data_IF_456931472380
#
_entry.id   IF_456931472380
#
_cell.length_a   1.000
_cell.length_b   1.000
_cell.length_c   1.000
_cell.angle_alpha   90.00
_cell.angle_beta   90.00
_cell.angle_gamma   90.00
#
_symmetry.space_group_name_H-M   'P 1'
#
loop_
_entity.id
_entity.type
_entity.pdbx_description
1 polymer ?
#
# COMPACT_ATOMS: atom_id res chain seq x y z
N UNK A 1 0.24 -12.87 19.61
CA UNK A 1 0.23 -11.29 19.78
C UNK A 1 0.87 -10.81 20.67
N UNK A 2 1.81 -9.89 20.83
CA UNK A 2 2.51 -9.27 22.02
C UNK A 2 1.66 -8.54 22.50
N UNK A 3 1.82 -8.68 23.94
CA UNK A 3 1.16 -7.19 24.46
C UNK A 3 0.86 -5.77 24.56
N UNK A 4 1.84 -5.23 23.86
CA UNK A 4 1.96 -3.98 22.98
C UNK A 4 0.86 -3.97 22.14
N UNK A 5 0.78 -5.19 21.18
CA UNK A 5 -0.36 -5.05 19.89
C UNK A 5 -1.57 -4.87 20.27
N UNK A 6 -2.05 -5.68 21.42
CA UNK A 6 -3.33 -5.40 22.20
C UNK A 6 -3.73 -4.25 22.77
N UNK A 7 -2.70 -3.40 23.08
CA UNK A 7 -2.48 -2.10 23.88
C UNK A 7 -2.81 -1.33 22.90
N UNK A 8 -2.50 -1.51 21.56
CA UNK A 8 -3.08 -0.38 20.45
C UNK A 8 -4.14 -0.44 19.82
N UNK A 9 -4.80 -1.83 19.74
CA UNK A 9 -5.71 -2.00 19.20
C UNK A 9 -6.84 -1.24 19.19
N UNK A 10 -7.43 -0.51 19.77
CA UNK A 10 -8.52 0.09 19.79
C UNK A 10 -8.04 1.84 18.57
N UNK A 11 -6.45 1.84 19.19
CA UNK A 11 -6.05 3.06 18.45
C UNK A 11 -5.58 3.08 17.29
N UNK A 12 -5.23 1.85 16.66
CA UNK A 12 -4.84 1.24 15.23
C UNK A 12 -6.25 1.90 14.83
N UNK A 13 -7.39 1.27 15.26
CA UNK A 13 -9.00 1.27 14.48
C UNK A 13 -9.29 2.61 14.45
N UNK A 14 -8.61 3.54 14.87
CA UNK A 14 -9.33 5.19 14.82
C UNK A 14 -8.08 5.60 13.78
N UNK A 15 -6.86 5.32 14.14
CA UNK A 15 -6.04 5.56 12.92
C UNK A 15 -6.44 5.21 11.33
N UNK A 16 -6.48 3.85 11.09
CA UNK A 16 -7.10 2.81 10.30
C UNK A 16 -8.43 3.98 9.60
N UNK A 17 -9.29 4.50 10.32
CA UNK A 17 -9.97 5.03 9.92
C UNK A 17 -10.11 6.26 9.52
N UNK A 18 -8.69 7.29 10.02
CA UNK A 18 -8.50 8.75 9.54
C UNK A 18 -7.77 8.50 8.42
N UNK A 19 -6.75 7.34 8.53
CA UNK A 19 -6.14 7.26 7.44
C UNK A 19 -6.27 6.97 5.96
N UNK A 20 -7.91 6.37 5.70
CA UNK A 20 -8.63 5.94 4.82
C UNK A 20 -8.48 7.30 3.47
N UNK A 21 -8.57 8.69 3.92
CA UNK A 21 -8.07 9.65 3.17
C UNK A 21 -7.14 9.78 2.28
N UNK A 22 -6.39 9.33 3.46
CA UNK A 22 -4.96 9.52 2.71
C UNK A 22 -4.76 8.44 1.93
N UNK A 23 -4.66 7.47 2.15
CA UNK A 23 -4.88 6.41 1.40
C UNK A 23 -5.54 6.29 -0.12
N UNK A 24 -6.57 7.15 0.17
CA UNK A 24 -8.00 7.65 -1.04
C UNK A 24 -7.36 8.90 -1.61
N UNK A 25 -6.38 9.73 -1.55
CA UNK A 25 -5.34 10.35 -2.23
C UNK A 25 -3.96 10.02 -2.75
N UNK A 26 -3.98 8.40 -2.09
CA UNK A 26 -2.85 8.26 -2.58
C UNK A 26 -2.43 7.71 -3.97
N UNK A 27 -2.15 6.61 -4.18
CA UNK A 27 -1.61 5.42 -5.66
C UNK A 27 -2.19 4.71 -5.24
N UNK A 28 -2.33 3.95 -4.33
CA UNK A 28 -3.49 2.46 -3.53
C UNK A 28 -5.31 2.90 -3.81
N UNK A 29 -5.51 1.78 -4.07
CA UNK A 29 -6.99 1.91 -3.52
C UNK A 29 -6.54 1.31 -2.12
N UNK A 30 -8.02 1.45 -1.54
CA UNK A 30 -8.28 0.32 -0.25
C UNK A 30 -8.36 -1.14 -0.46
N UNK A 31 -8.35 -1.59 -1.37
CA UNK A 31 -8.37 -3.22 -1.30
C UNK A 31 -6.36 -3.04 -1.46
N UNK A 32 -5.30 -2.51 -2.49
CA UNK A 32 -4.23 -2.42 -2.72
C UNK A 32 -3.77 -2.57 -1.15
N UNK A 33 -4.13 -1.31 -0.35
CA UNK A 33 -3.93 -1.08 1.26
C UNK A 33 -4.04 -1.76 1.62
N UNK A 34 -5.22 -2.39 1.93
CA UNK A 34 -5.18 -3.77 3.10
C UNK A 34 -4.34 -4.73 2.19
N UNK A 35 -3.94 -5.47 1.17
CA UNK A 35 -3.34 -6.10 0.97
C UNK A 35 -1.93 -5.58 2.03
N UNK A 36 -0.91 -4.49 1.07
CA UNK A 36 0.28 -3.72 1.81
C UNK A 36 -0.06 -3.90 3.08
N UNK A 37 -0.83 -3.88 3.98
CA UNK A 37 -0.63 -3.60 5.41
C UNK A 37 -1.13 -5.08 6.08
N UNK A 38 -1.46 -6.29 5.22
CA UNK A 38 -1.18 -7.42 5.95
C UNK A 38 0.63 -7.97 5.77
N UNK A 39 1.25 -7.29 4.83
CA UNK A 39 2.63 -7.75 4.91
C UNK A 39 3.43 -6.54 5.04
N UNK A 40 3.30 -5.79 6.00
CA UNK A 40 3.69 -4.65 7.02
C UNK A 40 3.75 -4.91 8.14
N UNK A 41 4.59 -5.51 9.16
CA UNK A 41 4.27 -5.14 10.76
C UNK A 41 5.01 -3.73 11.09
N UNK A 42 4.27 -3.69 12.29
CA UNK A 42 4.62 -2.25 13.03
C UNK A 42 5.65 -2.89 14.17
N UNK A 43 7.02 -2.19 14.49
CA UNK A 43 7.77 -2.22 16.17
C UNK A 43 8.12 -0.70 16.12
N UNK A 44 8.35 -1.56 17.70
CA UNK A 44 9.06 0.27 18.29
C UNK A 44 10.88 -0.04 18.37
N UNK A 45 11.16 1.21 17.52
CA UNK A 45 12.30 1.30 17.35
C UNK A 45 13.12 2.01 18.61
N UNK A 46 14.21 1.37 19.75
CA UNK A 46 14.72 2.30 20.26
C UNK A 46 13.91 1.99 21.72
N UNK A 47 13.35 1.29 22.18
CA UNK A 47 11.99 1.24 23.33
C UNK A 47 12.53 2.02 24.05
N UNK A 48 13.99 0.97 24.22
CA UNK A 48 14.54 1.27 25.84
C UNK A 48 14.90 2.66 25.97
N UNK A 49 14.99 3.28 24.55
CA UNK A 49 15.10 5.18 24.80
C UNK A 49 13.94 5.84 24.75
N UNK A 50 13.46 6.69 26.04
CA UNK A 50 12.19 7.23 25.82
C UNK A 50 12.11 8.65 24.93
N UNK A 51 13.23 8.82 24.36
CA UNK A 51 13.63 10.16 23.89
C UNK A 51 13.64 9.99 22.21
N UNK A 52 14.30 8.66 21.86
CA UNK A 52 14.52 8.24 20.69
C UNK A 52 13.29 7.26 20.09
N UNK A 53 12.73 6.53 21.00
CA UNK A 53 11.85 5.22 20.71
C UNK A 53 10.65 6.05 19.52
N UNK A 54 10.70 5.04 18.72
CA UNK A 54 9.10 5.43 17.63
C UNK A 54 8.64 4.43 17.09
N UNK A 55 7.19 4.27 16.51
CA UNK A 55 6.62 3.45 16.00
C UNK A 55 7.28 3.51 14.22
N UNK A 56 7.53 2.00 13.89
CA UNK A 56 8.27 2.12 12.73
C UNK A 56 8.08 0.77 11.76
N UNK A 57 7.75 1.19 10.42
CA UNK A 57 6.93 -0.19 9.28
C UNK A 57 7.79 -1.01 9.09
N UNK A 58 8.06 -2.44 9.54
CA UNK A 58 8.77 -3.57 8.78
C UNK A 58 8.27 -3.54 7.54
N UNK A 59 9.05 -3.46 6.32
CA UNK A 59 8.30 -3.45 5.34
C UNK A 59 9.18 -4.58 4.75
N UNK A 60 10.14 -5.48 5.02
CA UNK A 60 11.21 -6.62 4.65
C UNK A 60 9.98 -7.50 3.51
N UNK A 61 8.77 -7.70 4.05
CA UNK A 61 7.66 -8.64 3.48
C UNK A 61 6.81 -7.75 2.04
N UNK A 62 7.00 -6.56 1.87
CA UNK A 62 6.54 -5.89 0.98
C UNK A 62 6.82 -6.62 -0.41
N UNK A 63 8.04 -6.71 -0.84
CA UNK A 63 8.08 -7.05 -2.20
C UNK A 63 7.58 -8.40 -2.21
N UNK A 64 7.59 -9.55 -1.52
CA UNK A 64 6.80 -10.59 -1.97
C UNK A 64 5.49 -10.45 -2.10
N UNK A 65 4.65 -9.10 -1.63
CA UNK A 65 3.11 -8.99 -2.08
C UNK A 65 3.30 -8.11 -3.44
N UNK A 66 4.22 -7.85 -3.49
CA UNK A 66 4.21 -6.84 -4.68
C UNK A 66 3.84 -7.60 -6.11
N UNK A 67 4.08 -8.55 -7.05
CA UNK A 67 3.55 -9.23 -7.79
C UNK A 67 1.66 -9.69 -7.93
N UNK A 68 1.37 -10.04 -6.50
CA UNK A 68 -0.01 -9.98 -6.27
C UNK A 68 -0.68 -8.19 -6.54
N UNK A 69 -0.35 -7.60 -6.20
CA UNK A 69 -0.46 -6.02 -6.17
C UNK A 69 -0.76 -5.68 -7.68
N UNK A 70 0.23 -6.04 -8.63
CA UNK A 70 0.33 -5.93 -9.62
C UNK A 70 -1.60 -6.66 -10.56
N UNK A 71 -1.05 -7.85 -10.04
CA UNK A 71 -2.54 -8.70 -9.97
C UNK A 71 -3.99 -8.47 -10.00
N UNK A 72 -4.03 -7.61 -8.62
CA UNK A 72 -5.07 -6.91 -8.29
C UNK A 72 -5.42 -5.52 -9.42
N UNK A 73 -4.61 -5.47 -9.63
CA UNK A 73 -4.65 -3.85 -10.44
C UNK A 73 -4.57 -4.14 -11.71
N UNK A 74 -4.31 -5.30 -12.35
CA UNK A 74 -4.50 -6.18 -13.79
C UNK A 74 -5.88 -6.44 -13.74
N UNK A 75 -6.46 -6.89 -12.44
CA UNK A 75 -7.73 -7.38 -12.47
C UNK A 75 -8.97 -6.58 -12.42
N UNK A 76 -8.45 -5.30 -11.80
CA UNK A 76 -9.64 -3.93 -11.65
C UNK A 76 -9.59 -3.11 -13.13
N UNK A 77 -8.93 -3.20 -14.13
CA UNK A 77 -8.11 -2.58 -14.82
C UNK A 77 -9.02 -3.70 -16.17
N UNK A 78 -9.21 -4.62 -16.42
CA UNK A 78 -9.26 -5.49 -17.04
C UNK A 78 -11.50 -5.72 -17.03
N UNK A 79 -11.77 -5.53 -16.08
CA UNK A 79 -13.38 -5.65 -15.51
C UNK A 79 -13.70 -3.90 -15.82
N UNK A 80 -12.97 -3.03 -15.54
CA UNK A 80 -13.58 -1.48 -15.87
C UNK A 80 -13.71 -0.90 -17.11
N UNK A 81 -13.48 -1.98 -18.14
CA UNK A 81 -13.08 -1.64 -19.38
C UNK A 81 -14.53 -2.69 -20.14
N UNK A 82 -15.64 -1.81 -19.74
CA UNK A 82 -16.64 -2.15 -20.25
C UNK A 82 -16.88 -1.70 -21.92
N UNK A 83 -16.74 -2.64 -22.81
CA UNK A 83 -17.43 -1.53 -24.35
C UNK A 83 -19.05 -1.71 -24.28
N UNK A 84 -18.89 0.00 -23.91
CA UNK A 84 -20.75 0.21 -23.81
C UNK A 84 -20.69 0.22 -25.56
N UNK A 85 -21.32 -0.38 -26.24
CA UNK A 85 -21.94 -0.31 -27.17
C UNK A 85 -22.23 -1.03 -28.41
N UNK A 86 -22.82 -2.55 -28.35
CA UNK A 86 -23.66 -2.56 -29.33
C UNK A 86 -24.68 -2.02 -30.04
N UNK A 87 -25.09 -1.14 -30.73
CA UNK A 87 -26.21 -0.53 -31.88
C UNK A 87 -25.87 -0.09 -32.74
N UNK A 88 -25.74 -0.90 -33.96
CA UNK A 88 -26.33 -0.68 -34.98
C UNK A 88 -25.86 0.13 -35.87
N UNK A 89 -25.02 0.20 -37.12
CA UNK A 89 -25.04 1.24 -37.75
C UNK A 89 -24.08 0.37 -39.07
N UNK A 90 -24.25 0.25 -40.37
CA UNK A 90 -23.49 -0.45 -41.64
C UNK A 90 -22.88 0.71 -41.64
N UNK A 91 -21.74 -0.13 -42.32
CA UNK A 91 -20.65 0.37 -43.46
C UNK A 91 -19.49 1.27 -43.11
N UNK A 92 -18.22 -0.16 -43.67
CA UNK A 92 -16.86 0.49 -44.52
C UNK A 92 -15.51 0.47 -43.55
N UNK A 93 -15.05 -0.20 -44.08
CA UNK A 93 -13.44 0.02 -43.52
C UNK A 93 -12.86 -0.41 -41.87
N UNK A 94 -12.47 -0.65 -41.55
CA UNK A 94 -10.61 -1.00 -41.79
C UNK A 94 -10.24 -2.07 -40.98
N UNK A 95 -9.58 -3.02 -41.66
CA UNK A 95 -9.07 -4.05 -41.36
C UNK A 95 -7.80 -4.51 -42.05
N UNK A 96 -7.20 -3.78 -41.84
CA UNK A 96 -5.50 -3.59 -42.53
C UNK A 96 -4.66 -2.88 -41.25
N UNK A 97 -4.34 -3.53 -40.08
CA UNK A 97 -3.15 -3.32 -39.61
C UNK A 97 -2.68 -4.16 -38.56
N UNK A 98 -3.45 -5.43 -39.19
CA UNK A 98 -2.27 -6.51 -37.99
C UNK A 98 -1.11 -7.24 -38.85
N UNK A 99 0.19 -7.00 -38.11
CA UNK A 99 1.56 -7.10 -38.57
C UNK A 99 2.10 -6.19 -39.49
N UNK A 100 3.08 -5.70 -39.18
CA UNK A 100 4.17 -5.58 -39.06
C UNK A 100 5.19 -3.85 -39.16
N UNK A 101 5.63 -3.22 -38.45
CA UNK A 101 6.79 -2.67 -38.65
C UNK A 101 7.22 -1.62 -37.18
N UNK A 102 8.36 -2.34 -37.02
CA UNK A 102 9.70 -1.71 -36.41
C UNK A 102 9.49 -0.89 -35.14
N UNK A 103 10.46 -1.59 -33.94
CA UNK A 103 10.92 -0.87 -32.62
C UNK A 103 11.66 -1.94 -31.95
N UNK A 104 12.60 -2.73 -32.85
CA UNK A 104 13.83 -2.77 -31.80
C UNK A 104 14.74 -1.60 -31.59
N UNK A 105 14.44 -1.50 -30.37
CA UNK A 105 15.46 0.05 -29.74
C UNK A 105 14.97 0.57 -28.48
N UNK A 106 15.62 -0.36 -27.86
CA UNK A 106 16.31 0.51 -26.85
C UNK A 106 15.28 0.99 -25.35
N UNK A 107 15.34 -0.29 -23.95
CA UNK A 107 15.36 0.32 -22.79
C UNK A 107 14.15 -0.19 -22.32
N UNK A 108 14.22 -1.35 -21.47
CA UNK A 108 14.02 -1.39 -20.07
C UNK A 108 12.26 -1.86 -19.99
N UNK A 109 11.89 -2.91 -19.28
CA UNK A 109 10.39 -2.75 -18.46
C UNK A 109 10.03 -4.21 -18.79
N UNK A 110 10.28 -5.26 -18.16
CA UNK A 110 9.39 -6.81 -18.30
C UNK A 110 9.28 -6.69 -16.74
N UNK A 111 7.57 -6.65 -16.48
CA UNK A 111 7.08 -7.68 -15.38
C UNK A 111 7.31 -7.91 -14.46
N UNK A 112 7.85 -6.37 -13.39
CA UNK A 112 8.01 -6.39 -12.27
C UNK A 112 7.08 -5.04 -11.35
N UNK A 113 6.83 -5.30 -10.27
CA UNK A 113 6.62 -3.81 -9.47
C UNK A 113 7.65 -3.03 -9.47
N UNK A 114 7.47 -1.72 -10.39
CA UNK A 114 8.46 -0.96 -10.42
C UNK A 114 8.85 -0.46 -8.65
N UNK A 115 10.32 -0.56 -8.80
CA UNK A 115 10.91 0.39 -7.54
C UNK A 115 10.22 1.44 -6.66
N UNK A 116 9.89 2.00 -7.71
CA UNK A 116 8.58 3.71 -7.54
C UNK A 116 7.61 3.70 -7.15
N UNK A 117 6.75 2.02 -7.05
CA UNK A 117 5.35 1.61 -6.41
C UNK A 117 6.00 1.13 -5.19
N UNK A 118 7.40 0.06 -4.74
CA UNK A 118 7.48 -0.64 -3.67
C UNK A 118 8.00 1.07 -2.91
N UNK A 119 8.83 1.63 -3.05
CA UNK A 119 9.06 2.95 -2.52
C UNK A 119 7.70 3.85 -2.01
N UNK A 120 6.54 3.93 -2.69
CA UNK A 120 5.62 4.19 -2.56
C UNK A 120 4.69 4.13 -1.31
N UNK A 121 4.77 2.14 -1.43
CA UNK A 121 4.18 1.53 -0.12
C UNK A 121 4.74 1.80 0.84
N UNK A 122 6.05 1.51 0.71
CA UNK A 122 6.94 1.82 2.09
C UNK A 122 6.68 2.85 2.43
N UNK A 123 6.81 4.16 1.72
CA UNK A 123 6.83 5.85 2.58
C UNK A 123 5.14 5.89 3.18
N UNK A 124 4.19 5.54 2.43
CA UNK A 124 2.78 5.69 3.12
C UNK A 124 2.51 4.49 4.03
N UNK A 125 3.21 3.89 4.53
CA UNK A 125 3.24 2.81 5.80
C UNK A 125 3.77 3.33 6.98
N UNK A 126 5.52 4.15 6.54
CA UNK A 126 5.83 4.65 7.55
C UNK A 126 5.28 5.69 7.71
N UNK A 127 4.25 6.39 7.02
CA UNK A 127 3.39 7.43 7.38
C UNK A 127 2.43 7.31 8.41
N UNK A 128 1.90 5.92 7.73
CA UNK A 128 0.87 5.29 8.66
C UNK A 128 1.36 5.17 10.30
N UNK A 129 2.69 4.61 10.45
CA UNK A 129 3.03 4.50 11.62
C UNK A 129 3.45 6.00 12.32
N UNK A 130 4.02 7.33 11.70
CA UNK A 130 4.45 8.48 12.37
C UNK A 130 3.22 8.82 13.00
N UNK A 131 1.75 8.68 12.07
CA UNK A 131 0.19 9.13 12.45
C UNK A 131 -0.47 8.28 13.55
N UNK A 132 0.00 7.01 13.31
CA UNK A 132 -0.03 5.81 14.65
C UNK A 132 0.63 6.61 16.31
N UNK A 133 2.22 6.98 16.35
CA UNK A 133 2.69 7.66 16.83
C UNK A 133 2.05 8.57 17.54
N UNK A 134 1.80 9.75 16.57
CA UNK A 134 0.94 11.06 17.10
C UNK A 134 0.28 10.90 17.56
N UNK A 135 -0.62 9.96 17.00
CA UNK A 135 -1.96 9.56 17.81
C UNK A 135 -1.79 8.65 19.27
N UNK A 136 -1.28 8.29 19.48
CA UNK A 136 -0.65 7.16 20.92
C UNK A 136 0.21 8.96 21.89
N UNK A 137 0.97 9.89 21.44
CA UNK A 137 1.65 10.37 22.04
C UNK A 137 -0.31 11.69 22.23
N UNK A 138 -0.77 11.79 21.71
CA UNK A 138 -1.98 12.67 22.00
C UNK A 138 -3.13 12.52 22.72
N UNK A 139 -3.56 11.10 23.26
CA UNK A 139 -3.62 10.18 23.44
C UNK A 139 -3.59 9.87 25.09
N UNK A 140 -2.09 10.78 25.67
CA UNK A 140 -0.82 9.97 25.97
C UNK A 140 -0.84 8.54 27.01
N UNK A 141 -1.38 8.22 25.63
CA UNK A 141 -0.57 6.19 25.54
C UNK A 141 0.59 5.66 25.41
N UNK A 142 1.56 6.72 24.93
CA UNK A 142 2.73 6.34 23.95
C UNK A 142 3.64 5.96 24.74
N UNK A 143 3.68 6.24 26.70
CA UNK A 143 4.49 5.69 27.54
C UNK A 143 4.43 4.33 27.88
N UNK A 144 2.56 3.79 27.97
CA UNK A 144 2.52 2.67 28.42
C UNK A 144 2.62 1.42 27.26
N UNK A 145 2.02 2.10 25.96
CA UNK A 145 2.51 1.15 24.97
C UNK A 145 4.16 0.79 24.37
N UNK A 146 4.88 2.15 24.93
CA UNK A 146 6.64 1.36 24.82
C UNK A 146 7.02 0.54 26.11
N UNK A 147 6.67 0.78 26.98
CA UNK A 147 6.55 -0.23 28.53
C UNK A 147 6.06 -1.92 28.10
N UNK A 148 4.84 -1.57 26.96
CA UNK A 148 4.57 -3.19 26.83
C UNK A 148 5.00 -3.45 26.20
N UNK A 149 5.87 -2.83 24.97
CA UNK A 149 6.84 -3.47 24.09
C UNK A 149 8.07 -4.26 24.54
N UNK A 150 8.41 -3.63 25.94
CA UNK A 150 9.45 -4.17 26.51
C UNK A 150 9.27 -5.33 27.41
N UNK A 151 8.36 -5.70 27.51
CA UNK A 151 7.88 -7.28 28.47
C UNK A 151 7.79 -8.28 27.39
#
# INVERSE_FOLDING_TARGET
MSEWTDAIVGERMTVDNQFNERVAASRFSSQEWGLIMTATDLEIENADDPDAARVVADTSNLPAIMPELENLRSQMAGMGGAPGGDSGGSGGGVVDSIKGALGLGGGGGSGGPSDEELEAAERLVQEYADELQAHLEEVGKWEQVRLAYQE
#
